data_IF_766758900172
#
_entry.id   IF_766758900172
#
_cell.length_a   1.000
_cell.length_b   1.000
_cell.length_c   1.000
_cell.angle_alpha   90.00
_cell.angle_beta   90.00
_cell.angle_gamma   90.00
#
_symmetry.space_group_name_H-M   'P 1'
#
loop_
_entity.id
_entity.type
_entity.pdbx_description
1 polymer ?
#
# COMPACT_ATOMS: atom_id res chain seq x y z
N UNK A 1 -0.47 -13.09 39.60
CA UNK A 1 -1.93 -12.40 39.41
C UNK A 1 -1.45 -11.17 38.25
N UNK A 2 -0.56 -10.21 38.58
CA UNK A 2 -0.08 -8.94 37.68
C UNK A 2 0.19 -9.62 36.46
N UNK A 3 0.94 -10.62 36.34
CA UNK A 3 1.35 -11.35 34.93
C UNK A 3 0.35 -11.64 33.79
N UNK A 4 -0.53 -12.22 34.68
CA UNK A 4 -1.69 -13.12 33.56
C UNK A 4 -2.27 -11.29 33.38
N UNK A 5 -2.74 -10.77 33.76
CA UNK A 5 -3.54 -9.29 32.99
C UNK A 5 -2.88 -8.87 32.28
N UNK A 6 -1.25 -8.79 32.12
CA UNK A 6 -0.38 -8.26 31.30
C UNK A 6 -0.52 -9.73 29.34
N UNK A 7 -0.54 -10.64 30.20
CA UNK A 7 -0.22 -11.46 29.35
C UNK A 7 -2.10 -11.56 28.57
N UNK A 8 -2.78 -11.54 28.86
CA UNK A 8 -4.59 -11.04 28.82
C UNK A 8 -4.34 -10.08 27.53
N UNK A 9 -3.60 -8.87 28.55
CA UNK A 9 -3.88 -7.84 27.06
C UNK A 9 -2.96 -8.18 26.33
N UNK A 10 -1.91 -8.49 25.65
CA UNK A 10 -1.06 -8.98 24.60
C UNK A 10 -1.88 -9.60 23.76
N UNK A 11 -2.59 -10.93 24.50
CA UNK A 11 -3.23 -11.69 23.62
C UNK A 11 -4.44 -11.54 22.98
N UNK A 12 -4.72 -10.23 23.45
CA UNK A 12 -5.79 -8.97 22.91
C UNK A 12 -5.02 -8.22 21.77
N UNK A 13 -4.45 -7.79 21.87
CA UNK A 13 -3.18 -7.07 20.81
C UNK A 13 -2.95 -8.20 19.54
N UNK A 14 -2.30 -9.53 19.78
CA UNK A 14 -1.83 -10.29 18.99
C UNK A 14 -3.44 -10.44 18.22
N UNK A 15 -4.46 -10.71 18.38
CA UNK A 15 -5.81 -10.77 17.90
C UNK A 15 -6.25 -9.93 16.88
N UNK A 16 -5.78 -7.94 17.37
CA UNK A 16 -6.25 -7.03 16.81
C UNK A 16 -5.17 -7.04 15.45
N UNK A 17 -3.93 -7.99 15.75
CA UNK A 17 -3.05 -7.58 14.61
C UNK A 17 -3.35 -8.80 13.58
N UNK A 18 -3.67 -9.78 14.10
CA UNK A 18 -4.42 -10.89 12.81
C UNK A 18 -5.31 -9.97 12.34
N UNK A 19 -6.43 -9.45 12.38
CA UNK A 19 -7.19 -8.70 12.11
C UNK A 19 -7.00 -7.41 10.89
N UNK A 20 -5.95 -6.82 11.37
CA UNK A 20 -5.01 -5.97 10.49
C UNK A 20 -4.48 -6.22 9.55
N UNK A 21 -3.56 -7.62 9.80
CA UNK A 21 -2.84 -8.44 8.78
C UNK A 21 -4.01 -8.76 7.09
N UNK A 22 -5.11 -9.24 7.80
CA UNK A 22 -5.98 -9.73 7.47
C UNK A 22 -6.70 -8.85 6.20
N UNK A 23 -7.03 -7.27 6.72
CA UNK A 23 -7.59 -6.51 6.50
C UNK A 23 -6.96 -5.46 5.10
N UNK A 24 -5.26 -5.78 5.31
CA UNK A 24 -4.29 -5.46 4.39
C UNK A 24 -4.43 -6.33 3.31
N UNK A 25 -4.14 -7.46 3.52
CA UNK A 25 -4.56 -8.68 2.36
C UNK A 25 -5.73 -8.58 1.42
N UNK A 26 -7.00 -7.96 2.12
CA UNK A 26 -7.93 -7.77 1.65
C UNK A 26 -7.91 -6.31 0.71
N UNK A 27 -6.98 -5.62 1.39
CA UNK A 27 -6.82 -3.85 0.60
C UNK A 27 -5.88 -4.10 -1.06
N UNK A 28 -4.99 -5.09 -0.20
CA UNK A 28 -4.08 -5.21 -1.55
C UNK A 28 -4.71 -6.04 -2.72
N UNK A 29 -5.75 -7.12 -2.35
CA UNK A 29 -6.49 -7.88 -3.40
C UNK A 29 -7.13 -7.12 -4.30
N UNK A 30 -7.96 -5.56 -3.59
CA UNK A 30 -8.37 -4.60 -4.48
C UNK A 30 -7.75 -4.01 -4.84
N UNK A 31 -6.56 -3.26 -4.90
CA UNK A 31 -5.50 -2.61 -4.98
C UNK A 31 -4.82 -2.86 -6.49
N UNK A 32 -4.98 -4.28 -6.86
CA UNK A 32 -4.60 -5.56 -7.63
C UNK A 32 -5.52 -5.20 -8.34
N UNK A 33 -7.04 -5.47 -8.45
CA UNK A 33 -8.00 -5.21 -9.47
C UNK A 33 -7.92 -4.08 -9.61
N UNK A 34 -7.72 -2.69 -8.96
CA UNK A 34 -8.36 -1.25 -9.46
C UNK A 34 -6.58 -1.06 -10.56
N UNK A 35 -5.24 -1.57 -10.27
CA UNK A 35 -4.70 -1.56 -11.13
C UNK A 35 -4.30 -2.16 -12.43
N UNK A 36 -5.03 -3.58 -12.59
CA UNK A 36 -5.23 -4.17 -13.48
C UNK A 36 -6.22 -3.14 -14.56
N UNK A 37 -7.81 -2.34 -13.84
CA UNK A 37 -8.56 -1.72 -14.33
C UNK A 37 -7.80 -0.59 -15.02
N UNK A 38 -6.96 0.41 -14.48
CA UNK A 38 -6.08 1.61 -14.80
C UNK A 38 -5.49 1.12 -15.91
N UNK A 39 -4.73 0.67 -16.13
CA UNK A 39 -3.37 -0.39 -16.80
C UNK A 39 -4.65 -0.78 -18.73
N UNK A 40 -5.78 -1.48 -18.48
CA UNK A 40 -6.66 -1.24 -19.48
C UNK A 40 -7.21 0.15 -20.03
N UNK A 41 -7.22 1.17 -19.15
CA UNK A 41 -7.37 2.40 -19.60
C UNK A 41 -6.28 3.28 -19.42
N UNK A 42 -5.16 3.47 -19.80
CA UNK A 42 -3.77 3.34 -19.66
C UNK A 42 -3.69 4.58 -18.87
N UNK A 43 -4.49 5.12 -17.33
CA UNK A 43 -4.05 5.42 -16.43
C UNK A 43 -2.97 5.01 -15.24
N UNK A 44 -2.14 6.30 -14.82
CA UNK A 44 -0.70 5.97 -14.09
C UNK A 44 -1.03 5.79 -12.55
N UNK A 45 -0.48 4.25 -11.68
CA UNK A 45 -0.89 3.94 -10.96
C UNK A 45 -0.77 5.02 -9.84
N UNK A 46 -0.02 6.26 -10.11
CA UNK A 46 0.46 7.23 -8.95
C UNK A 46 -1.02 8.16 -8.88
N UNK A 47 -1.47 8.77 -7.79
CA UNK A 47 -2.45 9.48 -8.27
C UNK A 47 -2.32 10.51 -6.56
N UNK A 48 -2.09 11.41 -6.55
CA UNK A 48 -1.90 12.41 -5.60
C UNK A 48 -2.74 13.00 -5.20
N UNK A 49 -4.14 13.22 -5.86
CA UNK A 49 -5.45 13.76 -5.30
C UNK A 49 -5.80 12.58 -4.73
N UNK A 50 -5.57 11.31 -5.01
CA UNK A 50 -6.95 10.34 -4.57
C UNK A 50 -5.64 9.95 -3.15
N UNK A 51 -4.07 10.26 -3.19
CA UNK A 51 -4.03 9.42 -1.90
C UNK A 51 -3.94 10.84 -0.89
N UNK A 52 -4.37 11.84 -0.85
CA UNK A 52 -4.61 13.29 -0.05
C UNK A 52 -6.18 12.84 -0.07
N UNK A 53 -6.70 12.26 -0.46
CA UNK A 53 -8.45 12.05 -0.03
C UNK A 53 -8.20 10.75 0.75
N UNK A 54 -7.57 10.03 0.82
CA UNK A 54 -7.52 8.62 1.78
C UNK A 54 -6.69 9.26 2.87
N UNK A 55 -5.73 9.85 2.82
CA UNK A 55 -5.34 10.65 4.00
C UNK A 55 -6.68 11.90 4.95
N UNK A 56 -6.84 12.15 4.37
CA UNK A 56 -7.96 13.43 4.80
C UNK A 56 -9.63 12.47 5.46
N UNK A 57 -9.90 11.56 4.65
CA UNK A 57 -10.94 10.34 5.11
C UNK A 57 -10.60 9.56 6.60
N UNK A 58 -9.11 9.32 6.63
CA UNK A 58 -8.62 8.31 7.78
C UNK A 58 -8.31 9.39 8.86
N UNK A 59 -8.13 10.67 8.73
CA UNK A 59 -7.67 11.73 10.09
C UNK A 59 -9.14 11.85 10.30
N UNK A 60 -10.53 12.28 9.54
CA UNK A 60 -11.58 12.20 10.01
C UNK A 60 -12.41 10.86 10.70
N UNK A 61 -11.99 9.81 10.29
CA UNK A 61 -12.09 8.47 11.34
C UNK A 61 -11.57 8.56 12.73
N UNK A 62 -10.60 8.81 12.69
CA UNK A 62 -9.20 8.65 13.53
C UNK A 62 -10.09 10.12 15.21
N UNK A 63 -10.87 10.35 14.42
CA UNK A 63 -11.64 11.34 15.82
C UNK A 63 -10.39 11.52 17.39
N UNK A 64 -9.63 12.14 16.46
CA UNK A 64 -7.75 12.68 17.40
C UNK A 64 -7.75 11.12 18.33
N UNK A 65 -8.29 9.81 18.17
CA UNK A 65 -7.50 8.89 19.22
C UNK A 65 -5.98 8.67 19.37
N UNK A 66 -5.65 7.95 17.81
CA UNK A 66 -4.69 8.07 17.42
C UNK A 66 -3.89 9.57 16.75
N UNK A 67 -2.45 9.48 17.39
CA UNK A 67 -1.58 10.77 16.76
C UNK A 67 -2.11 11.26 15.39
N UNK A 68 -2.23 12.08 15.09
CA UNK A 68 -2.54 12.21 13.85
C UNK A 68 -1.22 12.09 12.52
N UNK A 69 -0.24 12.29 13.16
CA UNK A 69 1.16 12.40 12.56
C UNK A 69 1.94 10.94 12.32
N UNK A 70 1.58 9.86 13.35
CA UNK A 70 1.86 8.94 13.11
C UNK A 70 0.75 7.95 12.64
N UNK A 71 -0.21 8.13 12.19
CA UNK A 71 -1.38 7.76 11.57
C UNK A 71 -1.23 7.89 9.88
N UNK A 72 -0.97 9.26 9.49
CA UNK A 72 -0.17 9.61 8.13
C UNK A 72 0.50 9.08 7.49
N UNK A 73 1.72 8.45 8.57
CA UNK A 73 2.67 8.20 8.41
C UNK A 73 2.48 6.31 7.95
N UNK A 74 1.80 5.94 8.87
CA UNK A 74 1.87 4.38 8.40
C UNK A 74 0.17 4.25 7.38
N UNK A 75 -0.24 5.08 7.36
CA UNK A 75 -1.01 4.78 6.09
C UNK A 75 -0.38 5.39 4.68
N UNK A 76 0.47 5.91 4.87
CA UNK A 76 1.08 6.87 3.63
C UNK A 76 2.05 4.94 3.39
N UNK A 77 2.88 4.18 3.95
CA UNK A 77 3.10 3.31 3.69
C UNK A 77 2.51 2.25 3.21
N UNK A 78 1.47 1.78 3.91
CA UNK A 78 0.07 0.82 3.35
C UNK A 78 -0.18 1.13 1.82
N UNK A 79 -0.38 2.77 1.67
CA UNK A 79 -0.63 3.25 0.29
C UNK A 79 0.30 2.54 -0.31
N UNK A 80 1.59 3.29 -0.47
CA UNK A 80 3.26 2.91 -0.95
C UNK A 80 3.09 1.60 -1.10
N UNK A 81 2.56 0.21 -0.56
CA UNK A 81 2.76 -0.91 -0.95
C UNK A 81 1.49 -1.26 -1.54
N UNK A 82 0.61 -0.89 -1.60
CA UNK A 82 -0.43 -1.25 -2.39
C UNK A 82 -0.10 -0.47 -3.99
N UNK A 83 0.72 0.47 -4.12
CA UNK A 83 0.99 1.06 -5.67
C UNK A 83 1.56 0.24 -5.57
N UNK A 84 2.80 -0.59 -5.14
CA UNK A 84 4.03 -1.08 -5.55
C UNK A 84 3.50 -2.63 -6.85
N UNK A 85 2.36 -3.08 -5.89
CA UNK A 85 2.14 -4.44 -6.41
C UNK A 85 0.84 -3.57 -7.37
N UNK A 86 0.49 -2.71 -7.93
CA UNK A 86 0.00 -2.15 -9.46
C UNK A 86 1.08 -1.81 -10.18
N UNK A 87 2.24 -1.56 -10.00
CA UNK A 87 3.01 -1.30 -11.11
C UNK A 87 3.58 -2.53 -12.11
N UNK A 88 3.75 -1.97 -13.03
CA UNK A 88 4.34 -3.05 -13.99
C UNK A 88 6.01 -2.72 -14.04
N UNK A 89 6.55 -3.88 -13.86
CA UNK A 89 7.93 -3.71 -13.80
C UNK A 89 8.79 -2.79 -14.89
N UNK A 90 9.15 -1.76 -14.34
CA UNK A 90 10.20 -0.57 -15.25
C UNK A 90 11.40 -1.32 -15.45
N UNK A 91 11.96 -1.83 -16.49
CA UNK A 91 13.03 -1.50 -16.92
C UNK A 91 13.87 -0.41 -17.58
N UNK A 92 14.85 0.23 -17.06
CA UNK A 92 15.75 1.25 -17.74
C UNK A 92 16.76 0.27 -18.59
N UNK A 93 17.22 0.98 -19.55
CA UNK A 93 18.33 0.33 -20.41
C UNK A 93 19.36 1.48 -20.97
N UNK A 94 20.29 1.44 -21.20
CA UNK A 94 20.87 2.27 -21.73
C UNK A 94 21.14 2.16 -22.81
N UNK A 95 20.89 3.64 -23.67
CA UNK A 95 21.15 3.69 -24.39
C UNK A 95 19.65 3.92 -26.01
N UNK A 96 19.72 4.09 -26.92
CA UNK A 96 18.51 4.42 -28.07
C UNK A 96 18.16 3.38 -28.32
N UNK A 97 16.61 3.28 -28.50
CA UNK A 97 15.74 2.47 -29.34
C UNK A 97 16.48 1.73 -30.60
N UNK A 98 15.77 0.39 -30.23
CA UNK A 98 16.66 -0.72 -31.19
C UNK A 98 17.99 -1.20 -30.60
N UNK A 99 18.73 -0.96 -29.48
CA UNK A 99 20.08 -1.13 -29.45
C UNK A 99 19.73 -2.75 -28.60
N UNK A 100 20.99 -3.44 -28.17
CA UNK A 100 21.02 -4.83 -27.13
C UNK A 100 20.56 -4.33 -26.41
N UNK A 101 20.81 -3.29 -25.43
CA UNK A 101 20.33 -3.17 -23.73
C UNK A 101 18.23 -2.98 -24.13
N UNK A 102 18.20 -2.01 -25.31
CA UNK A 102 16.88 -1.95 -25.81
C UNK A 102 16.23 -3.43 -25.67
N UNK A 103 16.58 -4.35 -26.46
CA UNK A 103 15.98 -5.82 -27.00
C UNK A 103 16.09 -6.16 -25.84
N UNK A 104 17.39 -6.36 -24.96
CA UNK A 104 17.26 -7.75 -22.90
C UNK A 104 16.19 -6.57 -22.60
N UNK A 105 16.17 -5.52 -23.05
CA UNK A 105 15.03 -4.57 -21.95
C UNK A 105 13.67 -5.13 -22.08
N UNK A 106 13.26 -5.46 -23.61
CA UNK A 106 11.97 -5.95 -23.89
C UNK A 106 11.62 -7.35 -24.00
N UNK A 107 12.37 -8.49 -23.89
CA UNK A 107 12.81 -9.80 -23.65
C UNK A 107 12.35 -10.39 -22.20
N UNK A 108 12.23 -9.24 -20.91
CA UNK A 108 12.30 -9.83 -19.65
C UNK A 108 10.84 -9.27 -19.09
#
# INVERSE_FOLDING_TARGET
MKNNKLQELREKIDSIDRQIVELLKERIEIAKKIGKLKEDIGYESFDLLREKEILNKILKINEKIFPEDALKVIYSEIIKACRSVQQKIKVAYLGPEATFSHIAALNY
#
